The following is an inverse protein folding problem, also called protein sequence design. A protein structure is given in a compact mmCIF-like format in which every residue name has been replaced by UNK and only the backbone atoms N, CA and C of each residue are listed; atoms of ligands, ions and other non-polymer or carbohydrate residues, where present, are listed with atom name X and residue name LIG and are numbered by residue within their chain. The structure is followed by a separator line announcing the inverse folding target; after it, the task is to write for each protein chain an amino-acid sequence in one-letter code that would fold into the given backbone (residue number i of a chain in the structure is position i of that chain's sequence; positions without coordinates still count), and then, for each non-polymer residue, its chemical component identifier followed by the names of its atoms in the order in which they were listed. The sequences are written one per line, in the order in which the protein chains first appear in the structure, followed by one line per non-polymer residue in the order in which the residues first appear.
data_IF_680506080897
#
_entry.id   IF_680506080897
#
_cell.length_a   1.000
_cell.length_b   1.000
_cell.length_c   1.000
_cell.angle_alpha   90.00
_cell.angle_beta   90.00
_cell.angle_gamma   90.00
#
_symmetry.space_group_name_H-M   'P 1'
#
loop_
_entity.id
_entity.type
_entity.pdbx_description
1 polymer ?
#
# COMPACT_ATOMS: atom_id res chain seq x y z
N UNK A 1 -51.29 -17.94 -28.22
CA UNK A 1 -50.75 -17.03 -26.40
C UNK A 1 -48.81 -17.10 -26.43
N UNK A 2 -48.52 -16.28 -27.01
CA UNK A 2 -47.38 -16.04 -26.80
C UNK A 2 -46.21 -15.41 -26.11
N UNK A 3 -46.86 -14.39 -25.16
CA UNK A 3 -46.54 -13.62 -23.92
C UNK A 3 -46.21 -14.15 -22.91
N UNK A 4 -46.54 -15.11 -22.85
CA UNK A 4 -46.77 -15.72 -20.88
C UNK A 4 -45.31 -17.06 -21.54
N UNK A 5 -45.01 -17.23 -21.85
CA UNK A 5 -43.79 -17.75 -21.91
C UNK A 5 -42.47 -17.10 -21.86
N UNK A 6 -42.59 -15.61 -22.85
CA UNK A 6 -41.06 -14.92 -22.70
C UNK A 6 -41.15 -14.19 -21.38
N UNK A 7 -41.91 -13.90 -21.07
CA UNK A 7 -42.20 -12.82 -19.53
C UNK A 7 -41.63 -14.67 -18.17
N UNK A 8 -41.73 -15.78 -18.53
CA UNK A 8 -41.35 -16.86 -17.84
C UNK A 8 -39.97 -17.05 -18.27
N UNK A 9 -39.63 -17.21 -19.29
CA UNK A 9 -38.02 -16.94 -20.18
C UNK A 9 -37.42 -16.06 -19.22
N UNK A 10 -37.18 -14.83 -19.06
CA UNK A 10 -36.89 -13.70 -18.64
C UNK A 10 -36.67 -13.43 -17.56
N UNK A 11 -37.85 -14.33 -16.39
CA UNK A 11 -37.65 -14.33 -14.63
C UNK A 11 -36.70 -15.78 -14.79
N UNK A 12 -37.03 -16.68 -15.46
CA UNK A 12 -35.59 -17.71 -15.26
C UNK A 12 -34.40 -17.21 -15.84
N UNK A 13 -33.99 -16.05 -16.12
CA UNK A 13 -32.65 -15.86 -16.86
C UNK A 13 -32.21 -14.69 -15.61
N UNK A 14 -33.50 -13.71 -14.78
CA UNK A 14 -33.04 -13.10 -13.92
C UNK A 14 -32.51 -14.05 -12.43
N UNK A 15 -33.27 -15.23 -12.11
CA UNK A 15 -33.26 -15.85 -11.17
C UNK A 15 -31.97 -16.92 -11.61
N UNK A 16 -31.39 -17.01 -12.60
CA UNK A 16 -29.71 -17.78 -13.15
C UNK A 16 -28.37 -16.94 -12.70
N UNK A 17 -29.18 -15.47 -13.22
CA UNK A 17 -28.48 -14.54 -13.16
C UNK A 17 -27.96 -14.14 -11.49
N UNK A 18 -29.14 -13.94 -11.15
CA UNK A 18 -28.56 -13.87 -9.41
C UNK A 18 -28.75 -14.74 -8.60
N UNK A 19 -28.86 -16.02 -9.01
CA UNK A 19 -28.18 -17.21 -8.55
C UNK A 19 -26.31 -17.19 -8.90
N UNK A 20 -26.23 -16.82 -10.27
CA UNK A 20 -24.65 -17.02 -10.41
C UNK A 20 -23.71 -15.36 -9.74
N UNK A 21 -24.47 -14.27 -9.18
CA UNK A 21 -23.97 -12.99 -8.70
C UNK A 21 -24.19 -14.03 -7.14
N UNK A 22 -25.08 -14.47 -6.34
CA UNK A 22 -25.25 -14.66 -5.33
C UNK A 22 -23.63 -15.31 -5.01
N UNK A 23 -23.64 -16.60 -5.87
CA UNK A 23 -22.52 -17.47 -5.93
C UNK A 23 -21.35 -17.42 -5.87
N UNK A 24 -20.99 -15.49 -6.97
CA UNK A 24 -19.82 -15.23 -6.81
C UNK A 24 -19.33 -14.21 -5.71
N UNK A 25 -20.98 -14.04 -4.62
CA UNK A 25 -20.32 -13.03 -3.64
C UNK A 25 -19.55 -13.25 -2.62
N UNK A 26 -19.19 -14.68 -2.35
CA UNK A 26 -18.34 -15.03 -1.28
C UNK A 26 -16.69 -14.72 -2.32
N UNK A 27 -16.42 -14.92 -3.43
CA UNK A 27 -14.91 -14.29 -4.08
C UNK A 27 -15.24 -13.19 -3.79
N UNK A 28 -16.26 -12.11 -4.26
CA UNK A 28 -16.09 -10.74 -4.59
C UNK A 28 -15.96 -10.19 -3.12
N UNK A 29 -16.53 -11.04 -1.67
CA UNK A 29 -16.02 -10.49 -0.72
C UNK A 29 -14.88 -10.69 0.39
N UNK A 30 -14.58 -12.04 -0.09
CA UNK A 30 -13.22 -12.38 0.17
C UNK A 30 -11.98 -11.25 -0.19
N UNK A 31 -12.18 -10.77 -1.60
CA UNK A 31 -11.60 -10.18 -2.20
C UNK A 31 -11.22 -8.99 -1.85
N UNK A 32 -12.31 -8.59 -1.67
CA UNK A 32 -12.63 -6.94 -0.67
C UNK A 32 -11.87 -6.67 0.68
N UNK A 33 -11.93 -7.80 1.21
CA UNK A 33 -11.71 -7.74 2.93
C UNK A 33 -9.74 -7.97 2.84
N UNK A 34 -9.64 -8.50 1.75
CA UNK A 34 -7.91 -8.66 1.65
C UNK A 34 -7.69 -7.19 0.97
N UNK A 35 -8.41 -6.67 0.08
CA UNK A 35 -7.77 -5.17 -0.31
C UNK A 35 -8.02 -4.59 0.46
N UNK A 36 -8.87 -4.07 1.20
CA UNK A 36 -8.38 -3.08 2.50
C UNK A 36 -7.87 -3.17 3.32
N UNK A 37 -7.46 -4.57 3.97
CA UNK A 37 -6.52 -5.04 4.66
C UNK A 37 -5.01 -4.42 4.36
N UNK A 38 -4.76 -4.49 2.45
CA UNK A 38 -3.78 -4.25 2.37
C UNK A 38 -3.31 -2.65 2.43
N UNK A 39 -4.61 -1.65 1.80
CA UNK A 39 -4.85 -0.34 2.04
C UNK A 39 -4.38 -0.08 3.90
N UNK A 40 -4.88 -0.73 4.29
CA UNK A 40 -4.47 -0.30 6.00
C UNK A 40 -3.35 -0.55 6.09
N UNK A 41 -2.48 -1.69 6.26
CA UNK A 41 -0.94 -1.77 5.98
C UNK A 41 -0.05 -0.96 5.17
N UNK A 42 -0.67 -0.02 3.91
CA UNK A 42 0.02 0.69 3.20
C UNK A 42 -0.35 1.80 3.76
N UNK A 43 -1.28 2.34 5.07
CA UNK A 43 -1.27 3.83 5.13
C UNK A 43 -0.61 3.51 6.62
N UNK A 44 -0.21 2.41 7.56
CA UNK A 44 0.28 2.85 8.46
C UNK A 44 1.76 2.92 8.18
N UNK A 45 2.56 2.28 7.07
CA UNK A 45 3.60 2.16 6.59
C UNK A 45 4.18 3.71 5.85
N UNK A 46 3.09 3.93 5.61
CA UNK A 46 3.13 5.31 4.93
C UNK A 46 3.05 6.60 5.81
N UNK A 47 2.24 6.55 6.61
CA UNK A 47 2.38 7.48 8.02
C UNK A 47 3.94 7.19 8.67
N UNK A 48 4.54 6.07 9.13
CA UNK A 48 5.70 5.76 9.53
C UNK A 48 6.91 6.27 8.87
N UNK A 49 6.82 5.91 7.58
CA UNK A 49 7.76 6.80 6.63
C UNK A 49 7.93 8.63 6.46
N UNK A 50 6.82 8.65 6.44
CA UNK A 50 6.57 10.21 6.48
C UNK A 50 7.01 10.96 7.36
N UNK A 51 6.01 10.64 8.50
CA UNK A 51 6.68 11.06 9.87
C UNK A 51 8.20 11.36 10.14
N UNK A 52 8.84 10.41 9.81
CA UNK A 52 10.64 10.62 9.47
C UNK A 52 11.05 11.04 8.80
N UNK A 53 10.52 11.49 7.46
CA UNK A 53 11.20 12.04 6.47
C UNK A 53 10.64 13.56 6.47
N UNK A 54 9.62 13.92 7.18
CA UNK A 54 9.09 15.44 7.57
C UNK A 54 10.53 15.59 8.65
N UNK A 55 10.43 14.93 9.69
CA UNK A 55 11.60 15.39 10.59
C UNK A 55 13.41 15.32 10.24
N UNK A 56 13.35 14.54 9.26
CA UNK A 56 14.37 14.94 8.88
C UNK A 56 14.22 16.30 8.04
N UNK A 57 14.08 16.42 7.26
CA UNK A 57 13.47 17.70 6.72
C UNK A 57 13.27 18.61 6.93
N UNK A 58 13.24 18.73 8.52
CA UNK A 58 13.11 20.15 9.46
C UNK A 58 14.71 20.24 10.03
N UNK A 59 15.02 18.84 9.83
CA UNK A 59 16.40 18.84 10.72
C UNK A 59 17.95 19.25 9.63
N UNK A 60 17.87 19.08 8.49
CA UNK A 60 18.06 19.38 7.24
C UNK A 60 18.12 20.92 7.12
N UNK A 61 17.15 21.35 7.02
CA UNK A 61 16.93 22.89 6.76
C UNK A 61 16.90 23.91 8.10
N UNK A 62 17.30 23.65 9.12
CA UNK A 62 17.67 23.66 10.16
C UNK A 62 19.71 24.13 10.14
N UNK A 63 20.06 22.64 10.18
CA UNK A 63 21.50 22.67 9.74
C UNK A 63 22.13 23.51 8.50
N UNK A 64 21.30 23.60 7.49
CA UNK A 64 21.92 24.33 6.47
C UNK A 64 21.45 26.26 6.73
N UNK A 65 20.23 26.56 7.86
CA UNK A 65 20.52 27.77 8.36
C UNK A 65 21.52 28.24 8.83
N UNK A 66 21.85 27.22 9.88
CA UNK A 66 23.41 27.21 11.14
C UNK A 66 24.58 27.16 10.07
N UNK A 67 24.51 26.54 9.18
CA UNK A 67 25.88 26.35 8.13
C UNK A 67 25.91 28.16 7.52
N UNK A 68 24.80 28.24 7.19
CA UNK A 68 24.84 29.76 6.85
C UNK A 68 25.31 31.11 7.30
N UNK A 69 25.04 30.66 8.61
CA UNK A 69 24.78 31.64 9.86
C UNK A 69 26.25 31.77 9.96
N UNK A 70 27.06 30.59 10.17
CA UNK A 70 28.65 30.07 10.23
C UNK A 70 29.26 30.96 9.11
N UNK A 71 28.96 30.96 8.20
CA UNK A 71 29.42 31.55 7.10
C UNK A 71 29.39 32.93 7.24
N UNK A 72 28.35 33.49 7.20
CA UNK A 72 28.03 34.80 7.04
C UNK A 72 28.90 35.82 8.63
N UNK A 73 28.80 35.24 9.68
CA UNK A 73 29.65 35.16 10.70
C UNK A 73 30.72 35.36 11.00
N UNK A 74 31.43 35.37 9.98
CA UNK A 74 32.94 35.78 9.64
C UNK A 74 33.80 34.36 9.05
N UNK A 75 32.82 33.19 8.47
CA UNK A 75 33.91 32.57 8.08
C UNK A 75 34.49 32.97 6.29
N UNK A 76 33.23 33.54 5.69
CA UNK A 76 33.69 34.22 4.34
C UNK A 76 34.98 34.92 4.73
N UNK A 77 35.90 35.29 5.73
CA UNK A 77 37.08 36.12 5.44
C UNK A 77 38.41 34.80 5.74
N UNK A 78 37.52 33.96 6.01
CA UNK A 78 38.69 32.55 6.34
C UNK A 78 38.33 31.14 5.48
N UNK A 79 38.86 31.30 4.48
CA UNK A 79 38.55 30.18 3.42
C UNK A 79 38.32 28.60 3.93
N UNK A 80 39.51 28.77 4.59
CA UNK A 80 39.96 27.13 5.10
C UNK A 80 38.56 26.88 6.46
N UNK A 81 37.98 27.87 7.49
CA UNK A 81 37.28 27.74 8.01
C UNK A 81 35.50 27.33 7.07
N UNK A 82 35.12 28.48 5.86
CA UNK A 82 34.37 28.50 4.69
C UNK A 82 34.10 26.84 4.72
N UNK A 83 35.32 26.24 4.08
CA UNK A 83 35.12 25.06 3.03
C UNK A 83 35.36 24.05 4.51
N UNK A 84 35.67 24.14 5.49
CA UNK A 84 34.80 22.78 6.74
C UNK A 84 33.66 22.95 6.77
N UNK A 85 32.98 23.96 6.92
CA UNK A 85 31.59 24.28 7.52
C UNK A 85 30.77 23.60 5.92
N UNK A 86 31.11 23.85 5.13
CA UNK A 86 30.04 23.16 3.89
C UNK A 86 30.54 21.67 3.72
N UNK A 87 31.74 21.46 3.81
CA UNK A 87 31.89 20.27 3.79
C UNK A 87 30.92 18.94 5.14
N UNK A 88 30.82 19.91 6.08
CA UNK A 88 30.39 18.95 7.19
C UNK A 88 29.10 19.18 6.96
N UNK A 89 28.86 20.17 6.60
CA UNK A 89 27.24 20.10 5.75
C UNK A 89 26.74 19.51 5.10
N UNK A 90 27.34 19.78 3.76
CA UNK A 90 27.22 18.06 3.04
C UNK A 90 27.21 17.11 3.32
N UNK A 91 28.25 16.15 4.38
CA UNK A 91 28.53 15.22 4.75
C UNK A 91 27.03 14.36 5.49
N UNK A 92 26.85 15.65 6.65
CA UNK A 92 25.68 15.10 7.00
C UNK A 92 24.32 15.28 6.42
N UNK A 93 24.45 15.96 4.87
CA UNK A 93 23.56 16.38 3.93
C UNK A 93 22.79 14.85 3.39
N UNK A 94 24.30 14.21 2.87
CA UNK A 94 24.08 12.90 2.22
C UNK A 94 23.82 11.74 3.39
N UNK A 95 24.78 11.82 4.49
CA UNK A 95 23.99 11.11 5.71
C UNK A 95 22.54 10.91 5.50
N UNK A 96 21.36 12.23 5.72
CA UNK A 96 20.31 12.17 5.92
C UNK A 96 19.15 11.90 4.75
N UNK A 97 20.05 12.23 3.60
CA UNK A 97 19.13 11.72 2.06
C UNK A 97 19.45 9.73 1.81
N UNK A 98 20.32 9.05 2.74
CA UNK A 98 20.60 8.00 2.59
C UNK A 98 19.67 7.56 3.18
N UNK A 99 19.46 7.54 4.67
CA UNK A 99 18.16 7.53 5.38
C UNK A 99 17.06 7.56 4.61
N UNK A 100 16.75 8.40 4.35
CA UNK A 100 15.56 8.89 3.42
C UNK A 100 14.98 7.65 2.20
N UNK A 101 16.04 7.57 1.45
CA UNK A 101 16.15 6.28 0.72
C UNK A 101 16.09 5.03 0.91
N UNK A 102 16.91 4.53 2.12
CA UNK A 102 16.34 3.66 2.75
C UNK A 102 14.95 3.44 3.62
N UNK A 103 14.46 4.12 4.27
CA UNK A 103 13.38 4.09 4.85
C UNK A 103 12.01 4.13 3.65
N UNK A 104 12.25 5.11 2.34
CA UNK A 104 11.34 4.91 1.06
C UNK A 104 11.37 3.54 0.54
N UNK A 105 12.36 2.86 0.42
CA UNK A 105 12.54 2.13 0.25
C UNK A 105 12.37 0.27 0.79
N UNK A 106 12.40 0.64 2.24
CA UNK A 106 11.74 -0.49 2.67
C UNK A 106 10.21 0.00 2.87
N UNK A 107 9.59 0.74 2.95
CA UNK A 107 8.52 1.18 2.98
C UNK A 107 8.02 0.69 1.34
N UNK A 108 8.12 0.57 0.64
CA UNK A 108 7.74 0.16 -0.89
C UNK A 108 7.81 -1.03 -0.78
N UNK A 109 9.03 -1.78 -0.39
CA UNK A 109 9.27 -3.14 -0.44
C UNK A 109 7.94 -3.74 0.65
N UNK A 110 7.61 -3.08 1.44
CA UNK A 110 6.86 -3.94 2.56
C UNK A 110 5.50 -3.55 2.14
N UNK A 111 4.77 -2.96 1.27
CA UNK A 111 3.49 -2.24 0.64
C UNK A 111 3.61 -3.03 -0.89
N UNK A 112 4.79 -3.43 -1.34
CA UNK A 112 4.52 -4.65 -2.44
C UNK A 112 4.42 -5.80 -1.84
N UNK A 113 5.15 -6.19 -0.76
CA UNK A 113 4.83 -7.57 0.58
C UNK A 113 3.66 -7.57 0.75
N UNK A 114 2.74 -6.93 1.00
CA UNK A 114 1.61 -6.97 2.13
C UNK A 114 0.45 -6.91 0.62
N UNK A 115 0.68 -6.35 -0.36
CA UNK A 115 -0.22 -6.32 -1.19
C UNK A 115 0.00 -7.78 -2.14
N UNK A 116 1.09 -8.30 -2.37
CA UNK A 116 1.15 -9.74 -2.84
C UNK A 116 0.85 -11.11 -2.31
N UNK A 117 1.15 -10.72 -0.80
CA UNK A 117 0.59 -11.86 0.36
C UNK A 117 -0.96 -11.88 0.50
N UNK A 118 -1.79 -10.65 0.56
CA UNK A 118 -3.32 -10.54 0.13
C UNK A 118 -3.63 -10.99 -0.78
N UNK A 119 -2.98 -11.03 -1.67
CA UNK A 119 -3.88 -11.60 -3.08
C UNK A 119 -3.96 -13.06 -3.17
N UNK A 120 -2.31 -13.65 -2.63
CA UNK A 120 -2.07 -14.80 -2.52
C UNK A 120 -3.41 -15.27 -1.66
N UNK A 121 -3.78 -14.54 -0.53
CA UNK A 121 -4.15 -15.38 0.54
C UNK A 121 -5.63 -15.34 0.39
N UNK A 122 -6.04 -14.65 -0.49
CA UNK A 122 -7.45 -14.27 -1.43
C UNK A 122 -7.78 -15.06 -2.06
N UNK A 123 -6.97 -15.67 -2.73
CA UNK A 123 -6.98 -16.29 -3.68
C UNK A 123 -7.25 -18.01 -3.31
N UNK A 124 -6.31 -18.44 -2.72
CA UNK A 124 -6.21 -19.71 -1.37
C UNK A 124 -7.43 -19.38 -0.76
N UNK A 125 -8.21 -18.75 0.50
CA UNK A 125 -9.47 -19.02 0.44
C UNK A 125 -10.78 -18.74 -0.75
N UNK A 126 -10.51 -18.20 -1.74
CA UNK A 126 -11.24 -18.58 -2.85
C UNK A 126 -11.35 -19.76 -3.16
N UNK A 127 -10.53 -20.34 -3.41
CA UNK A 127 -10.18 -21.79 -3.71
C UNK A 127 -10.96 -22.75 -2.55
N UNK A 128 -10.67 -22.68 -1.64
CA UNK A 128 -10.99 -22.96 -0.25
C UNK A 128 -12.46 -23.23 0.13
N UNK A 129 -13.29 -22.05 -0.69
CA UNK A 129 -14.55 -22.24 -0.40
C UNK A 129 -15.19 -22.21 -1.78
N UNK A 130 -14.26 -22.63 -3.26
CA UNK A 130 -15.15 -23.25 -3.64
C UNK A 130 -14.87 -24.88 -4.10
N UNK A 131 -14.01 -24.94 -3.30
CA UNK A 131 -13.52 -27.07 -3.14
C UNK A 131 -14.82 -27.58 -2.01
N UNK A 132 -15.53 -26.60 -0.78
CA UNK A 132 -15.96 -26.70 -0.04
C UNK A 132 -17.97 -26.60 -0.37
N UNK A 133 -18.15 -25.58 -1.24
CA UNK A 133 -19.30 -25.45 -1.77
C UNK A 133 -19.59 -26.77 -2.91
N UNK A 134 -18.42 -27.26 -3.58
CA UNK A 134 -18.36 -28.63 -4.49
C UNK A 134 -18.91 -29.77 -4.08
N UNK A 135 -18.38 -29.60 -2.94
CA UNK A 135 -17.82 -30.97 -1.91
C UNK A 135 -19.96 -31.07 -0.87
N UNK A 136 -20.26 -29.75 -0.38
CA UNK A 136 -21.75 -29.59 0.09
C UNK A 136 -22.73 -30.27 -1.52
N UNK A 137 -22.52 -29.26 -2.43
CA UNK A 137 -23.53 -29.94 -3.43
C UNK A 137 -23.45 -31.76 -3.95
N UNK A 138 -22.36 -32.60 -3.28
CA UNK A 138 -22.13 -33.57 -3.53
C UNK A 138 -22.47 -34.90 -2.67
N UNK A 139 -23.37 -34.31 -1.37
CA UNK A 139 -23.39 -34.59 -0.64
C UNK A 139 -25.06 -34.67 0.38
N UNK A 140 -25.55 -33.75 -1.02
CA UNK A 140 -27.40 -33.88 -1.32
C UNK A 140 -27.58 -35.05 -2.26
N UNK A 141 -27.69 -36.26 -1.81
CA UNK A 141 -28.42 -37.34 -3.05
C UNK A 141 -30.02 -36.79 -2.81
N UNK A 142 -30.76 -36.52 -3.89
CA UNK A 142 -31.93 -36.76 -3.84
C UNK A 142 -32.29 -38.30 -3.48
#
# INVERSE_FOLDING_TARGET
MPKLNDATSGMQGMIKSAQTMFAAAPMTGAQSTHFWQAQEQFLEKFEDFSTAWFKRRHDGTRAALEASRQLADGAMQNPQAAMGILTDWQAHSMERLAEDAKDCTEMLTHCAGAFVTNEVEAIEETVETAKRAVKSAKSEPV
#
